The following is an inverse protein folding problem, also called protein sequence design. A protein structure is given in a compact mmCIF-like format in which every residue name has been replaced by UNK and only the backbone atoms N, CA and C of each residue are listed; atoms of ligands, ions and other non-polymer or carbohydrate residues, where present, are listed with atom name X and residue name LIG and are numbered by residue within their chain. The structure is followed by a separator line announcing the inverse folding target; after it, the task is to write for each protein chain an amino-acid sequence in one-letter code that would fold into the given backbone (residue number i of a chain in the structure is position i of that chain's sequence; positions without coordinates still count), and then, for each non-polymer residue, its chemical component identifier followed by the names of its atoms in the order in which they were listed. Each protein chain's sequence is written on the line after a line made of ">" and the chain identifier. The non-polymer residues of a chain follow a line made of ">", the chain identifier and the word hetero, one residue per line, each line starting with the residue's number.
data_IF_204573952583
#
_entry.id   IF_204573952583
#
_cell.length_a   1.000
_cell.length_b   1.000
_cell.length_c   1.000
_cell.angle_alpha   90.00
_cell.angle_beta   90.00
_cell.angle_gamma   90.00
#
_symmetry.space_group_name_H-M   'P 1'
#
loop_
_entity.id
_entity.type
_entity.pdbx_description
1 polymer ?
#
# COMPACT_ATOMS: atom_id res chain seq x y z
N UNK A 1 24.09 -24.40 0.46
CA UNK A 1 24.13 -23.93 1.73
C UNK A 1 23.65 -22.34 1.22
N UNK A 2 23.69 -22.26 0.20
CA UNK A 2 23.88 -20.45 -0.42
C UNK A 2 22.17 -20.32 0.01
N UNK A 3 21.39 -21.07 -0.86
CA UNK A 3 20.07 -20.93 -1.08
C UNK A 3 19.41 -20.33 0.01
N UNK A 4 19.01 -21.38 0.81
CA UNK A 4 18.50 -20.83 1.79
C UNK A 4 19.17 -19.69 3.06
N UNK A 5 20.10 -19.51 3.32
CA UNK A 5 20.50 -18.17 3.72
C UNK A 5 19.66 -16.88 2.70
N UNK A 6 19.74 -16.93 1.45
CA UNK A 6 19.01 -16.10 0.53
C UNK A 6 17.61 -16.17 1.17
N UNK A 7 16.99 -16.89 1.35
CA UNK A 7 15.66 -17.26 1.20
C UNK A 7 15.04 -16.43 3.01
N UNK A 8 15.85 -16.81 3.22
CA UNK A 8 15.68 -16.69 5.15
C UNK A 8 15.74 -14.92 5.29
N UNK A 9 17.01 -14.48 4.14
CA UNK A 9 17.18 -13.30 4.18
C UNK A 9 16.05 -12.26 3.66
N UNK A 10 15.55 -12.81 2.78
CA UNK A 10 13.90 -12.46 1.72
C UNK A 10 13.11 -11.90 2.78
N UNK A 11 13.17 -13.38 3.42
CA UNK A 11 11.77 -13.03 4.31
C UNK A 11 11.78 -12.70 5.18
N UNK A 12 12.95 -12.51 5.99
CA UNK A 12 12.92 -11.62 6.72
C UNK A 12 13.27 -9.83 6.98
N UNK A 13 13.32 -9.99 5.55
CA UNK A 13 13.10 -8.40 4.70
C UNK A 13 12.15 -8.10 4.67
N UNK A 14 10.94 -9.09 4.00
CA UNK A 14 9.72 -8.57 3.58
C UNK A 14 9.12 -8.67 4.75
N UNK A 15 9.20 -8.87 5.42
CA UNK A 15 8.69 -9.13 7.80
C UNK A 15 8.64 -7.98 8.06
N UNK A 16 9.72 -7.23 7.89
CA UNK A 16 10.49 -6.10 8.31
C UNK A 16 9.57 -4.78 7.55
N UNK A 17 9.79 -4.72 6.32
CA UNK A 17 8.49 -3.94 5.35
C UNK A 17 6.83 -3.83 6.10
N UNK A 18 6.03 -5.70 6.19
CA UNK A 18 5.53 -5.75 6.69
C UNK A 18 4.72 -4.67 8.13
N UNK A 19 5.80 -4.85 8.68
CA UNK A 19 5.63 -4.10 10.47
C UNK A 19 5.89 -2.98 10.11
N UNK A 20 6.86 -2.12 9.01
CA UNK A 20 7.02 -0.57 8.64
C UNK A 20 5.54 0.16 8.43
N UNK A 21 5.17 -0.71 7.60
CA UNK A 21 3.39 -0.74 7.15
C UNK A 21 2.49 -0.28 7.49
N UNK A 22 2.13 -1.89 8.22
CA UNK A 22 1.54 -1.70 10.05
C UNK A 22 1.21 -0.70 10.72
N UNK A 23 2.51 -0.45 10.71
CA UNK A 23 2.75 0.92 12.30
C UNK A 23 2.54 1.92 11.11
N UNK A 24 2.89 2.66 10.14
CA UNK A 24 2.31 3.56 9.00
C UNK A 24 0.34 3.85 9.48
N UNK A 25 0.37 2.65 9.02
CA UNK A 25 -1.33 2.67 8.48
C UNK A 25 -1.66 2.36 10.30
N UNK A 26 -1.42 2.09 11.36
CA UNK A 26 -1.91 2.23 12.63
C UNK A 26 -1.81 3.99 13.37
N UNK A 27 -0.67 4.38 12.88
CA UNK A 27 0.12 5.60 13.12
C UNK A 27 -1.39 6.50 12.34
N UNK A 28 -1.84 6.33 11.40
CA UNK A 28 -2.51 6.92 10.82
C UNK A 28 -4.20 6.92 11.09
N UNK A 29 -4.73 6.08 11.41
CA UNK A 29 -5.83 5.35 12.07
C UNK A 29 -5.91 5.94 13.50
N UNK A 30 -5.04 6.11 14.03
CA UNK A 30 -5.38 7.43 15.48
C UNK A 30 -5.01 8.55 14.67
N UNK A 31 -4.56 9.27 14.25
CA UNK A 31 -4.64 10.25 13.85
C UNK A 31 -6.23 10.86 13.14
N UNK A 32 -7.09 9.67 12.56
CA UNK A 32 -8.12 9.89 12.11
C UNK A 32 -9.31 10.07 13.05
N UNK A 33 -8.73 8.50 14.23
CA UNK A 33 -9.49 8.62 15.61
C UNK A 33 -9.53 10.08 16.53
N UNK A 34 -8.21 10.94 16.69
CA UNK A 34 -8.27 11.66 17.94
C UNK A 34 -9.36 12.98 17.59
N UNK A 35 -9.93 13.24 15.71
CA UNK A 35 -10.48 14.70 15.48
C UNK A 35 -12.53 13.95 15.98
N UNK A 36 -12.20 12.95 16.52
CA UNK A 36 -13.88 12.46 16.74
C UNK A 36 -13.80 12.40 18.21
N UNK A 37 -13.58 12.84 19.32
CA UNK A 37 -13.84 13.22 20.51
C UNK A 37 -13.61 14.57 21.10
N UNK A 38 -13.64 15.59 20.37
CA UNK A 38 -14.06 17.27 20.66
C UNK A 38 -14.53 17.51 20.29
N UNK A 39 -16.08 17.53 20.54
CA UNK A 39 -16.85 19.02 20.80
C UNK A 39 -16.51 20.60 21.04
N UNK A 40 -16.22 20.86 20.35
CA UNK A 40 -15.92 22.72 20.48
C UNK A 40 -14.46 22.91 19.92
N UNK A 41 -14.88 24.91 19.49
CA UNK A 41 -13.42 25.63 18.19
C UNK A 41 -12.38 26.05 18.83
N UNK A 42 -11.66 26.12 17.94
CA UNK A 42 -10.47 26.90 17.69
C UNK A 42 -9.67 26.59 15.85
N UNK A 43 -10.92 27.05 15.04
CA UNK A 43 -11.53 27.00 14.07
C UNK A 43 -10.45 26.79 12.74
N UNK A 44 -9.71 27.66 12.61
CA UNK A 44 -8.19 27.52 11.75
C UNK A 44 -7.19 26.40 11.97
N UNK A 45 -6.60 26.83 12.60
CA UNK A 45 -5.19 26.51 13.36
C UNK A 45 -4.59 25.18 13.91
N UNK A 46 -5.66 24.18 14.72
CA UNK A 46 -5.84 23.04 14.83
C UNK A 46 -6.28 22.22 13.37
N UNK A 47 -7.23 22.36 12.98
CA UNK A 47 -7.37 21.88 11.50
C UNK A 47 -6.36 21.50 10.66
N UNK A 48 -5.86 22.82 10.16
CA UNK A 48 -4.73 22.89 9.27
C UNK A 48 -3.67 22.00 9.84
N UNK A 49 -3.23 21.87 10.83
CA UNK A 49 -2.04 21.20 11.74
C UNK A 49 -1.92 19.71 11.51
N UNK A 50 -3.59 19.31 11.98
CA UNK A 50 -3.79 17.96 11.87
C UNK A 50 -3.55 17.79 9.96
N UNK A 51 -5.13 18.44 9.81
CA UNK A 51 -4.86 18.06 8.12
C UNK A 51 -2.96 17.63 7.81
N UNK A 52 -2.17 18.62 7.68
CA UNK A 52 -0.58 18.50 7.88
C UNK A 52 -0.02 17.19 8.01
N UNK A 53 -0.27 16.83 9.28
CA UNK A 53 0.28 15.45 9.76
C UNK A 53 -0.39 14.73 9.37
N UNK A 54 -1.83 14.52 8.96
CA UNK A 54 -2.50 13.03 7.99
C UNK A 54 -1.45 13.07 6.47
N UNK A 55 -1.52 14.51 5.79
CA UNK A 55 -0.64 14.43 4.83
C UNK A 55 0.54 13.83 4.75
N UNK A 56 1.09 14.31 5.92
CA UNK A 56 2.95 14.08 5.71
C UNK A 56 2.78 12.36 6.13
N UNK A 57 1.78 11.86 7.06
CA UNK A 57 1.85 10.10 7.45
C UNK A 57 1.80 9.28 6.34
N UNK A 58 0.72 9.90 5.17
CA UNK A 58 0.25 9.13 3.96
C UNK A 58 1.66 9.45 3.09
N UNK A 59 2.12 10.63 3.10
CA UNK A 59 3.08 10.88 2.01
C UNK A 59 4.54 9.70 2.43
N UNK A 60 4.27 9.35 3.80
CA UNK A 60 5.32 8.63 4.49
C UNK A 60 5.17 7.16 3.87
N UNK A 61 3.68 6.75 4.17
CA UNK A 61 3.53 5.48 3.59
C UNK A 61 3.82 5.21 2.56
N UNK A 62 3.32 6.54 1.00
CA UNK A 62 3.56 6.21 -0.28
C UNK A 62 4.93 5.99 -0.62
N UNK A 63 6.05 7.13 0.00
CA UNK A 63 7.36 6.39 -0.03
C UNK A 63 7.65 5.57 0.31
N UNK A 64 7.43 4.95 1.64
CA UNK A 64 7.97 3.42 1.73
C UNK A 64 7.37 2.54 0.74
N UNK A 65 5.93 2.75 0.13
CA UNK A 65 5.43 1.49 -0.82
C UNK A 65 6.01 1.78 -2.43
N UNK A 66 6.79 2.86 -2.50
CA UNK A 66 7.62 3.73 -3.86
C UNK A 66 8.49 2.71 -3.84
N UNK A 67 9.16 2.36 -2.92
CA UNK A 67 10.70 1.39 -2.40
C UNK A 67 10.72 0.19 -2.57
N UNK A 68 9.07 -0.40 -2.99
CA UNK A 68 9.56 -1.93 -2.43
C UNK A 68 9.37 -2.60 -3.85
N UNK A 69 9.80 -3.93 -3.90
CA UNK A 69 9.07 -4.51 -5.08
C UNK A 69 7.58 -4.92 -5.53
N UNK A 70 7.27 -5.10 -6.26
CA UNK A 70 6.05 -5.31 -6.61
C UNK A 70 5.15 -6.74 -5.43
N UNK A 71 6.37 -7.46 -6.04
CA UNK A 71 5.96 -9.12 -5.08
C UNK A 71 5.74 -8.33 -3.35
N UNK A 72 6.81 -8.12 -2.79
CA UNK A 72 7.48 -7.47 -1.31
C UNK A 72 5.31 -6.36 -0.90
N UNK A 73 4.81 -6.05 -2.64
CA UNK A 73 3.59 -4.92 -1.88
C UNK A 73 2.62 -6.09 -1.73
N UNK A 74 2.61 -7.20 -3.11
CA UNK A 74 1.34 -8.37 -2.85
C UNK A 74 1.76 -8.81 -1.37
N UNK A 75 2.74 -9.30 -0.96
CA UNK A 75 2.54 -10.04 0.13
C UNK A 75 2.30 -9.01 1.17
N UNK A 76 2.25 -7.88 1.41
CA UNK A 76 1.77 -6.78 2.05
C UNK A 76 0.31 -6.92 1.83
N UNK A 77 0.00 -6.60 1.08
CA UNK A 77 -1.59 -6.75 0.81
C UNK A 77 -2.15 -7.81 0.74
N UNK A 78 -1.46 -8.86 0.92
CA UNK A 78 -2.41 -10.09 1.81
C UNK A 78 -2.28 -10.43 3.36
N UNK A 79 -1.46 -10.43 3.65
CA UNK A 79 -1.64 -10.18 4.93
C UNK A 79 -1.91 -8.94 5.92
N UNK A 80 -2.69 -7.67 4.98
CA UNK A 80 -3.53 -6.72 5.91
C UNK A 80 -5.02 -7.12 5.74
N UNK A 81 -5.72 -6.45 6.41
CA UNK A 81 -6.82 -6.52 6.57
C UNK A 81 -8.07 -5.64 5.51
N UNK A 82 -9.03 -6.24 5.22
CA UNK A 82 -9.38 -5.27 3.84
C UNK A 82 -9.51 -3.72 3.84
N UNK A 83 -9.90 -3.14 4.74
CA UNK A 83 -10.09 -1.70 5.05
C UNK A 83 -8.24 -1.33 4.77
N UNK A 84 -7.27 -1.55 5.17
CA UNK A 84 -6.17 -1.38 5.45
C UNK A 84 -5.08 -1.39 3.48
N UNK A 85 -5.87 -2.82 3.46
CA UNK A 85 -5.42 -3.16 1.86
C UNK A 85 -5.92 -2.83 0.87
N UNK A 86 -6.90 -1.89 0.81
CA UNK A 86 -7.31 -0.83 -0.29
C UNK A 86 -6.99 0.48 -0.07
N UNK A 87 -6.74 0.88 1.38
CA UNK A 87 -5.74 2.00 1.81
C UNK A 87 -4.57 2.13 0.79
N UNK A 88 -3.42 0.75 1.01
CA UNK A 88 -2.32 0.43 0.62
C UNK A 88 -2.56 1.02 -0.70
N UNK A 89 -3.64 0.01 -1.07
CA UNK A 89 -3.75 -0.27 -3.25
C UNK A 89 -3.57 1.09 -3.90
N UNK A 90 -4.61 1.84 -2.97
CA UNK A 90 -4.88 3.15 -3.75
C UNK A 90 -3.56 4.20 -3.68
N UNK A 91 -2.94 3.94 -2.64
CA UNK A 91 -1.62 5.19 -2.45
C UNK A 91 -0.17 4.18 -3.06
N UNK A 92 -0.24 2.87 -3.91
CA UNK A 92 0.59 2.38 -4.92
C UNK A 92 0.39 3.27 -6.12
N UNK A 93 1.43 3.36 -7.11
CA UNK A 93 1.31 4.24 -7.87
C UNK A 93 0.41 3.07 -8.97
N UNK A 94 -0.63 3.64 -10.00
CA UNK A 94 -1.03 2.73 -11.20
C UNK A 94 -0.08 2.33 -12.17
N UNK A 95 1.21 2.80 -12.42
CA UNK A 95 1.78 2.08 -13.32
C UNK A 95 2.57 0.48 -12.86
N UNK A 96 2.11 0.46 -11.56
CA UNK A 96 2.70 -0.79 -10.39
C UNK A 96 1.32 -1.58 -10.79
N UNK A 97 0.34 -1.48 -11.47
CA UNK A 97 -1.03 -2.42 -10.71
C UNK A 97 -0.89 -3.83 -11.27
N UNK A 98 -0.18 -3.90 -12.88
CA UNK A 98 -0.28 -4.75 -13.60
C UNK A 98 0.58 -5.88 -12.88
N UNK A 99 2.12 -5.37 -12.47
CA UNK A 99 3.15 -6.34 -11.94
C UNK A 99 2.70 -6.97 -10.70
N UNK A 100 1.95 -5.71 -10.10
CA UNK A 100 0.89 -6.34 -8.62
C UNK A 100 0.24 -7.41 -8.65
N UNK A 101 -0.59 -6.94 -9.60
CA UNK A 101 -2.04 -7.83 -10.00
C UNK A 101 -1.15 -9.50 -9.94
N UNK A 102 -0.58 -9.42 -10.77
CA UNK A 102 0.29 -10.71 -11.23
C UNK A 102 0.54 -11.47 -9.71
N UNK A 103 1.17 -10.76 -8.93
CA UNK A 103 1.89 -11.14 -7.37
C UNK A 103 1.17 -11.89 -6.29
N UNK A 104 -0.25 -11.22 -6.58
CA UNK A 104 -1.03 -11.36 -5.43
C UNK A 104 -1.98 -13.02 -5.49
N UNK A 105 -2.50 -13.59 -4.45
CA UNK A 105 -3.35 -14.75 -4.75
C UNK A 105 -4.77 -14.13 -5.60
N UNK A 106 -5.56 -15.37 -6.13
CA UNK A 106 -6.95 -14.67 -6.67
C UNK A 106 -7.95 -14.05 -5.72
N UNK A 107 -8.33 -14.53 -5.04
CA UNK A 107 -9.05 -13.82 -3.84
C UNK A 107 -8.52 -12.44 -3.35
N UNK A 108 -7.27 -11.98 -3.56
CA UNK A 108 -6.65 -10.50 -3.36
C UNK A 108 -7.04 -10.07 -4.16
N UNK A 109 -6.63 -10.51 -5.25
CA UNK A 109 -7.08 -9.91 -6.88
C UNK A 109 -7.76 -9.69 -7.35
N UNK A 110 -9.25 -10.09 -6.98
CA UNK A 110 -10.83 -9.64 -7.61
C UNK A 110 -11.09 -8.53 -6.34
N UNK A 111 -10.48 -9.01 -5.07
CA UNK A 111 -10.80 -7.68 -4.28
C UNK A 111 -10.34 -6.29 -4.72
N UNK A 112 -8.99 -6.42 -5.39
CA UNK A 112 -8.57 -5.29 -5.78
C UNK A 112 -8.81 -4.68 -7.42
N UNK A 113 -9.51 -5.61 -7.95
CA UNK A 113 -10.01 -5.53 -9.10
C UNK A 113 -11.28 -4.77 -9.09
N UNK A 114 -12.13 -5.55 -7.94
CA UNK A 114 -13.37 -4.86 -7.75
C UNK A 114 -13.31 -3.39 -7.38
N UNK A 115 -12.12 -2.79 -6.85
CA UNK A 115 -12.00 -0.73 -6.53
C UNK A 115 -11.73 -0.64 -8.10
N UNK A 116 -11.04 -0.98 -8.94
CA UNK A 116 -10.72 -0.58 -10.39
C UNK A 116 -11.75 0.01 -11.50
N UNK A 117 -11.58 1.31 -11.75
CA UNK A 117 -12.35 1.60 -12.83
C UNK A 117 -11.77 1.07 -14.32
N UNK A 118 -12.46 0.88 -15.56
CA UNK A 118 -12.39 0.18 -16.83
C UNK A 118 -10.80 1.08 -17.32
N UNK A 119 -10.51 2.02 -17.26
CA UNK A 119 -9.31 2.91 -17.85
C UNK A 119 -8.00 2.15 -16.49
N UNK A 120 -7.63 2.29 -15.85
CA UNK A 120 -7.08 1.49 -14.80
C UNK A 120 -6.88 -0.37 -15.40
N UNK A 121 -7.93 -0.88 -15.23
CA UNK A 121 -7.87 -2.16 -15.55
C UNK A 121 -7.23 -2.21 -17.26
N UNK A 122 -7.36 -1.39 -18.02
CA UNK A 122 -6.70 -1.48 -19.32
C UNK A 122 -5.54 -1.21 -19.16
N UNK A 123 -5.06 0.03 -18.40
CA UNK A 123 -3.45 0.28 -18.33
C UNK A 123 -2.61 -1.03 -17.30
N UNK A 124 -3.30 -1.60 -16.79
CA UNK A 124 -2.72 -2.67 -16.04
C UNK A 124 -2.69 -4.11 -16.71
N UNK A 125 -3.37 -3.80 -17.43
CA UNK A 125 -3.11 -5.23 -18.74
C UNK A 125 -2.24 -4.71 -19.61
N UNK A 126 -2.04 -3.61 -20.57
CA UNK A 126 -1.33 -2.78 -21.38
C UNK A 126 0.33 -3.22 -20.65
N UNK A 127 0.30 -2.77 -19.29
CA UNK A 127 1.71 -2.63 -18.53
C UNK A 127 1.80 -4.42 -18.53
N UNK A 128 1.09 -5.43 -18.61
CA UNK A 128 1.63 -6.84 -18.80
C UNK A 128 2.10 -6.91 -19.78
N UNK A 129 1.04 -6.56 -21.14
CA UNK A 129 1.76 -6.75 -22.34
C UNK A 129 2.99 -6.39 -22.92
N UNK A 130 3.33 -5.44 -21.95
CA UNK A 130 4.58 -4.67 -22.59
C UNK A 130 5.96 -4.93 -22.07
N UNK A 131 6.05 -5.74 -20.70
CA UNK A 131 6.94 -6.53 -20.04
C UNK A 131 7.46 -7.75 -20.75
N UNK A 132 6.36 -8.17 -21.27
CA UNK A 132 6.62 -10.20 -21.75
C UNK A 132 7.58 -9.37 -23.30
N UNK A 133 7.42 -8.64 -23.68
CA UNK A 133 7.77 -8.32 -25.08
C UNK A 133 9.69 -7.82 -25.01
N UNK A 134 10.04 -8.13 -23.61
CA UNK A 134 11.14 -7.16 -23.34
C UNK A 134 12.53 -8.93 -23.00
N UNK A 135 11.76 -9.93 -22.42
CA UNK A 135 12.50 -10.91 -22.03
C UNK A 135 12.29 -12.03 -23.22
#
# INVERSE_FOLDING_TARGET
>A
MTESNQEHHYTENVQNHLKQVEFLLSKHALLEGVVHRQELPREDRHALVDTLVHKQNLAELQRKLESLHPADIAYILEALPIEQRLLVWVLVKSERDGEILIEVSDAVRESLIATMNRDELRAAAEQLDTDEIAD
#
